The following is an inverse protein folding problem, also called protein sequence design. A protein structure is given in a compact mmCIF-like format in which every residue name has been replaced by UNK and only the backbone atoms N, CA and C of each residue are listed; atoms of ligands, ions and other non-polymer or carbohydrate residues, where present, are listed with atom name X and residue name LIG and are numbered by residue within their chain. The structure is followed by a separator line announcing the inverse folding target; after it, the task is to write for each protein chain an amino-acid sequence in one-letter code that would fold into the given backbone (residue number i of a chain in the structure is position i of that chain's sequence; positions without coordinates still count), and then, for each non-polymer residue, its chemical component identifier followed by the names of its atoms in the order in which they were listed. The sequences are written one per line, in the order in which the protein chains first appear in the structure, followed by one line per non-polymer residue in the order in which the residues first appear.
data_IF_964119266373
#
_entry.id   IF_964119266373
#
_cell.length_a   1.000
_cell.length_b   1.000
_cell.length_c   1.000
_cell.angle_alpha   90.00
_cell.angle_beta   90.00
_cell.angle_gamma   90.00
#
_symmetry.space_group_name_H-M   'P 1'
#
loop_
_entity.id
_entity.type
_entity.pdbx_description
1 polymer ?
#
# COMPACT_ATOMS: atom_id res chain seq x y z
N UNK A 1 -4.97 14.34 -8.76
CA UNK A 1 -4.38 13.04 -8.01
C UNK A 1 -4.25 12.92 -6.41
N UNK A 2 -4.50 11.54 -5.92
CA UNK A 2 -4.05 11.47 -4.66
C UNK A 2 -3.08 10.87 -4.34
N UNK A 3 -2.52 11.06 -3.07
CA UNK A 3 -1.08 10.02 -2.81
C UNK A 3 -1.96 8.87 -1.87
N UNK A 4 -1.54 7.25 -2.64
CA UNK A 4 -2.62 6.53 -1.52
C UNK A 4 -1.63 6.23 -0.03
N UNK A 5 -0.95 6.83 0.06
CA UNK A 5 -0.22 6.61 1.01
C UNK A 5 -1.03 5.37 2.08
N UNK A 6 0.27 4.52 2.55
CA UNK A 6 -0.20 3.49 4.04
C UNK A 6 0.39 4.03 5.44
N UNK A 7 -0.61 3.85 6.24
CA UNK A 7 0.17 4.06 7.56
C UNK A 7 1.28 3.22 8.12
N UNK A 8 2.37 3.97 8.35
CA UNK A 8 3.81 4.19 8.60
C UNK A 8 3.99 3.79 10.00
N UNK A 9 3.05 3.96 11.00
CA UNK A 9 2.91 3.74 12.63
C UNK A 9 2.31 2.77 12.97
N UNK A 10 1.65 2.22 12.23
CA UNK A 10 0.92 0.43 12.57
C UNK A 10 0.99 0.00 11.13
N UNK A 11 0.61 -0.19 10.24
CA UNK A 11 0.82 -0.85 9.00
C UNK A 11 2.38 -1.32 8.95
N UNK A 12 3.03 -0.28 8.48
CA UNK A 12 4.39 -0.98 8.14
C UNK A 12 5.16 -1.50 9.29
N UNK A 13 5.11 -1.32 10.54
CA UNK A 13 5.80 -1.83 11.26
C UNK A 13 5.22 -2.92 12.41
N UNK A 14 4.16 -3.33 12.60
CA UNK A 14 3.53 -3.90 13.14
C UNK A 14 2.85 -5.18 12.54
N UNK A 15 1.68 -4.64 11.35
CA UNK A 15 1.00 -5.81 10.46
C UNK A 15 1.62 -6.69 9.97
N UNK A 16 0.90 -7.94 9.75
CA UNK A 16 1.14 -8.93 8.65
C UNK A 16 0.93 -8.34 6.91
N UNK A 17 2.07 -9.30 6.39
CA UNK A 17 1.81 -8.95 4.63
C UNK A 17 0.25 -8.73 4.52
N UNK A 18 -0.72 -10.26 5.13
CA UNK A 18 -1.98 -10.14 4.44
C UNK A 18 -3.36 -8.68 4.74
N UNK A 19 -2.68 -8.11 5.76
CA UNK A 19 -2.68 -6.81 6.42
C UNK A 19 -2.42 -5.74 5.58
N UNK A 20 -1.17 -5.57 5.34
CA UNK A 20 -0.86 -4.95 4.79
C UNK A 20 -1.81 -4.95 3.37
N UNK A 21 -1.82 -5.62 2.45
CA UNK A 21 -2.77 -5.76 1.30
C UNK A 21 -4.27 -5.54 1.04
N UNK A 22 -4.74 -5.64 2.24
CA UNK A 22 -6.17 -5.09 2.58
C UNK A 22 -6.49 -3.88 3.02
N UNK A 23 -5.05 -3.31 3.80
CA UNK A 23 -5.02 -1.75 3.91
C UNK A 23 -5.13 -1.19 2.54
N UNK A 24 -3.97 -1.55 1.66
CA UNK A 24 -3.58 -1.01 0.02
C UNK A 24 -5.22 -1.72 -0.36
N UNK A 25 -5.66 -2.42 -0.40
CA UNK A 25 -7.16 -2.47 -1.02
C UNK A 25 -8.40 -1.48 -0.72
N UNK A 26 -8.20 -1.27 0.20
CA UNK A 26 -9.20 0.20 0.99
C UNK A 26 -8.64 1.20 0.45
N UNK A 27 -7.52 1.49 0.21
CA UNK A 27 -6.93 2.83 -0.06
C UNK A 27 -7.56 2.96 -1.96
N UNK A 28 -7.01 1.86 -2.56
CA UNK A 28 -7.36 1.42 -3.68
C UNK A 28 -8.57 2.06 -3.95
N UNK A 29 -9.72 0.99 -3.50
CA UNK A 29 -11.01 1.49 -3.59
C UNK A 29 -11.55 2.51 -3.37
N UNK A 30 -11.08 3.20 -2.61
CA UNK A 30 -11.53 4.64 -2.00
C UNK A 30 -11.01 5.95 -3.70
N UNK A 31 -9.71 5.65 -3.44
CA UNK A 31 -8.96 6.76 -4.56
C UNK A 31 -8.67 6.20 -5.97
N UNK A 32 -8.83 5.46 -6.44
CA UNK A 32 -8.33 4.93 -7.60
C UNK A 32 -9.48 5.02 -8.17
N UNK A 33 -9.33 5.22 -9.38
CA UNK A 33 -10.42 5.99 -10.45
C UNK A 33 -9.74 5.72 -11.87
N UNK A 34 -8.98 4.22 -12.41
CA UNK A 34 -8.67 4.43 -13.30
C UNK A 34 -7.57 4.94 -13.56
N UNK A 35 -6.36 5.03 -12.19
CA UNK A 35 -5.29 5.93 -12.35
C UNK A 35 -5.69 7.19 -11.52
N UNK A 36 -4.80 8.35 -11.22
CA UNK A 36 -5.45 9.41 -9.90
C UNK A 36 -4.66 9.12 -9.09
N UNK A 37 -4.44 7.98 -8.84
CA UNK A 37 -3.65 7.71 -7.00
C UNK A 37 -2.36 7.15 -7.31
N UNK A 38 -1.34 7.80 -6.53
CA UNK A 38 0.14 7.54 -6.70
C UNK A 38 0.29 6.32 -5.45
N UNK A 39 0.89 5.20 -5.78
CA UNK A 39 0.95 3.71 -4.72
C UNK A 39 2.46 4.43 -3.97
N UNK A 40 2.13 5.63 -3.05
CA UNK A 40 2.94 6.60 -2.05
C UNK A 40 3.67 5.29 -0.91
N UNK A 41 5.19 5.07 -0.75
CA UNK A 41 5.40 4.45 0.49
C UNK A 41 6.13 4.89 0.93
N UNK A 42 6.35 5.70 2.05
CA UNK A 42 7.01 6.64 2.96
C UNK A 42 7.66 5.23 3.85
N UNK A 43 8.44 5.06 3.83
CA UNK A 43 8.92 4.45 5.89
C UNK A 43 10.22 4.90 6.37
N UNK A 44 10.08 4.54 7.39
CA UNK A 44 11.61 4.59 8.39
C UNK A 44 11.80 3.62 8.69
N UNK A 45 13.38 3.69 9.50
CA UNK A 45 13.87 2.08 10.07
C UNK A 45 12.85 1.29 10.69
N UNK A 46 12.04 1.81 11.47
CA UNK A 46 11.25 0.61 11.93
C UNK A 46 10.11 0.06 11.29
N UNK A 47 10.17 0.22 9.85
CA UNK A 47 9.27 -0.78 8.95
C UNK A 47 10.02 -1.84 8.66
N UNK A 48 8.64 -3.28 8.55
CA UNK A 48 9.34 -4.06 8.11
C UNK A 48 9.37 -4.40 7.15
N UNK A 49 10.52 -4.69 6.29
CA UNK A 49 10.50 -4.82 4.75
C UNK A 49 9.83 -5.73 4.21
N UNK A 50 9.63 -7.06 4.50
CA UNK A 50 8.35 -7.66 3.74
C UNK A 50 6.87 -6.47 3.81
N UNK A 51 6.70 -5.62 4.67
CA UNK A 51 5.26 -5.13 4.29
C UNK A 51 5.82 -3.69 3.66
N UNK A 52 6.56 -3.34 3.44
CA UNK A 52 7.14 -2.42 2.97
C UNK A 52 7.00 -3.10 1.39
N UNK A 53 7.56 -4.00 0.92
CA UNK A 53 7.45 -5.43 -0.52
C UNK A 53 6.33 -4.93 -0.59
N UNK A 54 5.21 -5.53 0.27
CA UNK A 54 3.63 -6.14 0.32
C UNK A 54 2.92 -5.22 -0.46
N UNK A 55 3.31 -3.42 0.31
CA UNK A 55 2.37 -2.52 -0.37
C UNK A 55 2.41 -2.34 -2.05
N UNK A 56 3.47 -2.38 -2.51
CA UNK A 56 3.89 -2.44 -3.68
C UNK A 56 3.41 -3.27 -4.34
N UNK A 57 3.81 -4.75 -4.12
CA UNK A 57 3.43 -5.65 -4.82
C UNK A 57 1.60 -6.04 -4.67
N UNK A 58 1.37 -5.74 -3.77
CA UNK A 58 -0.40 -5.32 -3.60
C UNK A 58 -1.00 -4.05 -4.89
N UNK A 59 -0.32 -3.12 -4.76
CA UNK A 59 -0.37 -2.19 -5.76
C UNK A 59 -0.82 -2.98 -6.80
N UNK A 60 0.42 -3.59 -7.50
CA UNK A 60 0.80 -4.22 -8.45
C UNK A 60 -0.43 -5.06 -9.08
N UNK A 61 -0.66 -6.31 -8.26
CA UNK A 61 -1.51 -7.09 -8.66
C UNK A 61 -3.03 -6.30 -8.52
N UNK A 62 -3.42 -5.18 -7.90
CA UNK A 62 -4.58 -3.97 -8.39
C UNK A 62 -4.49 -3.48 -9.52
N UNK A 63 -3.51 -3.13 -10.01
CA UNK A 63 -3.58 -2.17 -11.28
C UNK A 63 -3.21 -2.68 -12.46
N UNK A 64 -1.84 -3.57 -12.37
CA UNK A 64 -1.53 -3.95 -13.59
C UNK A 64 -2.46 -4.98 -13.96
N UNK A 65 -3.05 -5.14 -15.12
CA UNK A 65 -3.45 -5.66 -15.99
C UNK A 65 -2.82 -6.98 -17.00
N UNK A 66 -3.17 -8.22 -17.02
CA UNK A 66 -2.00 -8.96 -18.02
C UNK A 66 -2.45 -8.41 -19.39
#
# INVERSE_FOLDING_TARGET
TFWGEIDRQYILPEATPDEVADAVAKVHAALWKNGGCIAQCEFGAGARPENVREVFAAWDRLTVQA
#
